data_IF_234126636669
#
_entry.id   IF_234126636669
#
_cell.length_a   1.000
_cell.length_b   1.000
_cell.length_c   1.000
_cell.angle_alpha   90.00
_cell.angle_beta   90.00
_cell.angle_gamma   90.00
#
_symmetry.space_group_name_H-M   'P 1'
#
loop_
_entity.id
_entity.type
_entity.pdbx_description
1 polymer ?
#
# COMPACT_ATOMS: atom_id res chain seq x y z
N UNK A 1 -2.52 -23.78 21.31
CA UNK A 1 -1.60 -22.99 20.97
C UNK A 1 -1.70 -23.52 19.33
N UNK A 2 -1.65 -22.41 18.42
CA UNK A 2 -1.59 -22.28 17.04
C UNK A 2 0.12 -23.14 16.76
N UNK A 3 0.26 -24.12 16.06
CA UNK A 3 1.53 -24.37 15.63
C UNK A 3 1.79 -23.48 14.23
N UNK A 4 2.92 -22.45 14.37
CA UNK A 4 3.77 -21.89 13.41
C UNK A 4 4.44 -22.57 12.85
N UNK A 5 4.33 -22.75 11.54
CA UNK A 5 5.18 -23.43 10.60
C UNK A 5 6.04 -21.90 9.59
N UNK A 6 7.24 -21.92 9.46
CA UNK A 6 8.02 -21.13 8.74
C UNK A 6 7.60 -21.74 7.36
N UNK A 7 7.22 -20.80 6.20
CA UNK A 7 7.12 -20.98 5.07
C UNK A 7 8.12 -20.75 3.84
N UNK A 8 8.42 -19.79 4.21
CA UNK A 8 9.81 -18.77 3.32
C UNK A 8 10.23 -17.38 3.75
N UNK A 9 10.82 -17.15 3.09
CA UNK A 9 11.65 -15.61 3.12
C UNK A 9 11.60 -15.17 1.35
N UNK A 10 11.20 -14.06 1.28
CA UNK A 10 11.01 -13.74 0.08
C UNK A 10 12.12 -12.51 0.27
N UNK A 11 12.93 -12.28 -1.04
CA UNK A 11 14.04 -10.85 -0.79
C UNK A 11 13.06 -9.74 -1.65
N UNK A 12 13.06 -8.82 -1.00
CA UNK A 12 12.27 -7.82 -1.63
C UNK A 12 12.98 -6.58 -2.12
N UNK A 13 12.72 -5.84 -3.44
CA UNK A 13 13.38 -4.86 -4.01
C UNK A 13 12.70 -3.89 -4.34
N UNK A 14 12.88 -2.69 -4.49
CA UNK A 14 12.69 -1.44 -4.83
C UNK A 14 12.33 -1.68 -6.69
N UNK A 15 10.83 -1.62 -7.01
CA UNK A 15 10.41 -1.67 -8.18
C UNK A 15 10.95 -0.05 -8.78
N UNK A 16 10.74 -0.03 -10.17
CA UNK A 16 10.83 1.38 -11.22
C UNK A 16 9.73 1.96 -10.93
N UNK A 17 9.98 2.91 -11.31
CA UNK A 17 8.03 3.59 -11.64
C UNK A 17 7.20 2.93 -12.35
N UNK A 18 6.53 3.12 -11.64
CA UNK A 18 5.13 1.99 -13.07
C UNK A 18 3.88 1.68 -12.33
N UNK A 19 3.28 1.13 -13.61
CA UNK A 19 1.90 0.68 -13.01
C UNK A 19 2.02 -0.66 -12.00
N UNK A 20 1.52 -0.94 -10.64
CA UNK A 20 1.47 -2.14 -10.14
C UNK A 20 0.00 -1.98 -9.21
N UNK A 21 -0.33 -3.16 -8.87
CA UNK A 21 -1.15 -3.93 -8.38
C UNK A 21 -1.11 -4.28 -6.67
N UNK A 22 -1.67 -3.45 -5.95
CA UNK A 22 -0.58 -3.23 -4.31
C UNK A 22 -1.74 -3.71 -3.43
N UNK A 23 -1.49 -4.19 -2.69
CA UNK A 23 -2.28 -4.34 -1.01
C UNK A 23 -1.77 -4.10 -0.24
N UNK A 24 -2.86 -3.44 0.27
CA UNK A 24 -3.27 -2.50 1.86
C UNK A 24 -3.63 -1.36 1.84
N UNK A 25 -2.93 -0.68 2.82
CA UNK A 25 -2.56 0.82 2.85
C UNK A 25 -1.52 1.79 1.74
N UNK A 26 -2.27 3.04 1.38
CA UNK A 26 -1.18 3.45 0.24
C UNK A 26 -1.16 4.96 0.91
N UNK A 27 -0.17 5.48 0.66
CA UNK A 27 0.17 6.66 1.09
C UNK A 27 -0.90 7.60 -0.47
N UNK A 28 -1.38 8.51 -0.26
CA UNK A 28 -1.63 9.48 -1.45
C UNK A 28 -0.99 10.44 -1.79
N UNK A 29 0.21 10.65 -1.32
CA UNK A 29 1.35 11.56 -1.85
C UNK A 29 2.10 10.60 -3.22
N UNK A 30 2.35 9.73 -2.61
CA UNK A 30 3.13 8.58 -3.61
C UNK A 30 2.37 7.53 -4.42
N UNK A 31 1.40 7.78 -4.31
CA UNK A 31 0.73 6.93 -5.64
C UNK A 31 -0.62 7.64 -6.45
N UNK A 32 -1.11 6.86 -8.16
CA UNK A 32 -2.06 8.07 -8.52
C UNK A 32 -2.75 6.93 -8.82
N UNK A 33 -4.01 6.83 -8.67
CA UNK A 33 -5.02 5.84 -8.89
C UNK A 33 -5.13 5.98 -10.13
N UNK A 34 -5.25 4.43 -11.21
CA UNK A 34 -5.80 4.09 -11.89
C UNK A 34 -7.44 4.09 -11.99
N UNK A 35 -8.22 5.08 -12.15
CA UNK A 35 -9.88 5.51 -12.21
C UNK A 35 -10.10 4.18 -12.78
N UNK A 36 -9.62 4.72 -13.88
CA UNK A 36 -10.61 3.31 -14.85
C UNK A 36 -10.56 2.23 -14.34
N UNK A 37 -9.36 1.81 -14.17
CA UNK A 37 -9.64 0.35 -13.30
C UNK A 37 -10.41 0.48 -12.43
N UNK A 38 -10.25 1.00 -11.39
CA UNK A 38 -10.93 0.98 -9.76
C UNK A 38 -12.75 1.48 -10.48
N UNK A 39 -12.92 1.22 -11.39
CA UNK A 39 -14.21 1.35 -11.60
C UNK A 39 -14.75 0.53 -12.24
N UNK A 40 -13.97 -0.35 -13.58
CA UNK A 40 -14.05 -1.33 -14.02
C UNK A 40 -14.26 -2.85 -13.39
N UNK A 41 -13.32 -2.69 -11.86
CA UNK A 41 -13.17 -3.17 -10.66
C UNK A 41 -14.09 -3.00 -9.43
N UNK A 42 -14.98 -2.15 -9.86
CA UNK A 42 -15.97 -1.84 -8.85
C UNK A 42 -15.28 -2.08 -7.20
N UNK A 43 -13.51 -1.14 -7.04
CA UNK A 43 -13.54 -0.99 -6.20
C UNK A 43 -13.83 0.14 -5.03
N UNK A 44 -13.86 -0.36 -3.69
CA UNK A 44 -14.56 0.45 -2.83
C UNK A 44 -13.42 1.38 -1.97
N UNK A 45 -12.60 2.68 -2.21
CA UNK A 45 -11.77 2.93 -1.53
C UNK A 45 -12.20 4.17 -0.43
N UNK A 46 -11.19 4.17 0.58
CA UNK A 46 -11.46 4.87 1.50
C UNK A 46 -10.33 6.09 1.47
N UNK A 47 -10.37 7.36 1.89
CA UNK A 47 -9.30 8.22 2.73
C UNK A 47 -9.76 8.07 4.21
N UNK A 48 -7.81 7.96 4.97
CA UNK A 48 -7.91 7.61 5.98
C UNK A 48 -7.08 8.65 6.86
N UNK A 49 -6.69 9.34 7.45
CA UNK A 49 -5.81 10.16 7.92
C UNK A 49 -5.59 9.46 9.22
N UNK A 50 -3.98 9.10 8.79
CA UNK A 50 -3.40 8.57 10.19
C UNK A 50 -2.00 9.33 10.93
N UNK A 51 -1.38 8.89 11.74
CA UNK A 51 -0.45 9.18 12.12
C UNK A 51 0.63 8.99 11.76
N UNK A 52 1.52 9.31 11.39
CA UNK A 52 2.84 8.76 10.41
C UNK A 52 4.47 9.49 11.31
N UNK A 53 4.30 10.25 12.03
CA UNK A 53 5.77 10.74 12.41
C UNK A 53 5.04 11.52 14.19
N UNK A 54 6.52 11.43 15.09
CA UNK A 54 6.10 11.73 16.22
C UNK A 54 7.25 12.84 16.25
N UNK A 55 6.78 14.40 16.78
CA UNK A 55 7.68 14.82 17.01
C UNK A 55 8.82 14.63 18.61
N UNK A 56 10.22 15.38 18.73
CA UNK A 56 10.56 15.49 20.06
C UNK A 56 9.46 15.80 20.95
N UNK A 57 8.65 16.94 20.94
CA UNK A 57 7.65 17.81 21.27
C UNK A 57 6.56 16.57 21.86
N UNK A 58 6.43 15.28 20.98
CA UNK A 58 4.80 14.60 21.45
C UNK A 58 4.25 14.82 20.16
N UNK A 59 4.39 15.60 19.24
CA UNK A 59 3.12 16.01 18.27
C UNK A 59 3.47 15.32 17.43
N UNK A 60 2.17 15.04 17.06
CA UNK A 60 2.11 13.37 15.36
C UNK A 60 1.49 14.54 14.38
N UNK A 61 2.63 13.90 13.31
CA UNK A 61 2.43 14.54 12.31
C UNK A 61 1.32 13.56 11.53
N UNK A 62 0.12 14.37 10.58
CA UNK A 62 -0.64 12.84 10.22
C UNK A 62 -0.37 13.14 8.50
N UNK A 63 -0.49 11.76 7.63
CA UNK A 63 -0.65 11.52 5.99
C UNK A 63 -2.17 10.97 6.43
N UNK A 64 -2.43 11.16 4.68
CA UNK A 64 -3.57 10.66 4.47
C UNK A 64 -2.94 9.32 3.46
N UNK A 65 -4.39 8.37 3.76
CA UNK A 65 -3.81 6.88 3.20
C UNK A 65 -5.09 6.51 2.52
N UNK A 66 -5.08 5.99 1.25
CA UNK A 66 -6.07 5.18 0.90
C UNK A 66 -5.97 3.71 1.03
N UNK A 67 -7.31 2.91 1.61
CA UNK A 67 -7.48 1.57 1.53
C UNK A 67 -8.25 0.83 1.04
N UNK A 68 -8.72 -0.18 0.24
CA UNK A 68 -9.73 -0.72 -0.22
C UNK A 68 -10.80 -1.41 0.67
N UNK A 69 -11.77 -1.61 1.24
CA UNK A 69 -12.70 -2.06 1.84
C UNK A 69 -12.76 -3.62 1.43
N UNK A 70 -12.57 -4.21 1.06
CA UNK A 70 -12.58 -5.38 0.89
C UNK A 70 -11.26 -6.11 0.57
N UNK A 71 -10.19 -5.58 1.41
CA UNK A 71 -8.89 -5.95 1.14
C UNK A 71 -8.67 -6.46 -0.58
N UNK A 72 -9.58 -6.05 -1.82
CA UNK A 72 -9.04 -5.91 -3.03
C UNK A 72 -7.49 -5.19 -2.83
N UNK A 73 -6.96 -6.04 -4.13
CA UNK A 73 -5.82 -5.22 -4.76
C UNK A 73 -6.17 -4.02 -4.95
N UNK A 74 -5.28 -2.56 -4.82
CA UNK A 74 -5.36 -1.35 -5.92
C UNK A 74 -4.77 -1.18 -7.13
N UNK A 75 -5.04 -0.79 -8.14
CA UNK A 75 -4.12 -0.75 -9.01
C UNK A 75 -3.86 0.98 -9.20
N UNK A 76 -2.39 1.31 -8.92
CA UNK A 76 -1.76 2.73 -8.87
C UNK A 76 -0.51 2.77 -9.46
N UNK A 77 -0.05 4.01 -10.24
CA UNK A 77 0.59 4.28 -10.69
C UNK A 77 1.99 4.90 -9.15
N UNK A 78 3.06 4.13 -9.22
CA UNK A 78 3.74 4.54 -8.13
C UNK A 78 5.49 4.73 -8.73
N UNK A 79 6.37 5.57 -7.70
CA UNK A 79 7.52 5.17 -7.81
C UNK A 79 8.01 4.40 -6.10
N UNK A 80 7.93 4.01 -5.50
CA UNK A 80 7.27 3.52 -4.06
C UNK A 80 7.12 2.11 -4.04
N UNK A 81 6.88 1.42 -4.93
CA UNK A 81 6.33 -0.06 -5.00
C UNK A 81 7.76 -0.56 -5.03
N UNK A 82 7.69 -1.76 -4.12
CA UNK A 82 8.61 -3.06 -3.53
C UNK A 82 8.25 -4.11 -4.20
N UNK A 83 8.86 -4.81 -4.93
CA UNK A 83 8.53 -5.94 -5.31
C UNK A 83 9.44 -7.60 -4.94
N UNK A 84 8.57 -8.90 -4.84
CA UNK A 84 9.29 -9.81 -4.28
C UNK A 84 8.24 -11.11 -4.28
N UNK A 85 8.71 -12.21 -4.83
CA UNK A 85 7.02 -13.84 -5.01
C UNK A 85 6.23 -13.29 -5.84
N UNK A 86 6.31 -12.63 -6.79
CA UNK A 86 4.91 -12.18 -7.44
C UNK A 86 4.36 -11.08 -7.14
N UNK A 87 4.55 -10.05 -5.99
CA UNK A 87 3.25 -9.57 -5.14
C UNK A 87 4.39 -8.20 -5.47
N UNK A 88 3.64 -7.24 -5.70
CA UNK A 88 4.21 -5.52 -5.22
C UNK A 88 3.37 -5.17 -4.16
N UNK A 89 4.28 -4.38 -3.33
CA UNK A 89 3.51 -3.68 -1.72
C UNK A 89 4.26 -2.35 -2.02
N UNK A 90 3.68 -1.61 -1.04
CA UNK A 90 3.86 0.20 -0.77
C UNK A 90 4.26 0.14 0.69
N UNK A 91 5.39 0.41 1.18
CA UNK A 91 5.59 0.56 2.46
C UNK A 91 5.00 2.25 3.31
N UNK A 92 4.52 2.06 4.43
CA UNK A 92 4.24 3.11 4.52
C UNK A 92 5.31 4.26 5.33
#
# INVERSE_FOLDING_TARGET
MADLEYKETVLIKKLPKGNYVVNGLIRQEYAKLDIQKIYEENLSLQIIRMPRQVSPDRVFEHAEYLFEMNGRPVPVETAEAFGGGGKAWLFL
#
